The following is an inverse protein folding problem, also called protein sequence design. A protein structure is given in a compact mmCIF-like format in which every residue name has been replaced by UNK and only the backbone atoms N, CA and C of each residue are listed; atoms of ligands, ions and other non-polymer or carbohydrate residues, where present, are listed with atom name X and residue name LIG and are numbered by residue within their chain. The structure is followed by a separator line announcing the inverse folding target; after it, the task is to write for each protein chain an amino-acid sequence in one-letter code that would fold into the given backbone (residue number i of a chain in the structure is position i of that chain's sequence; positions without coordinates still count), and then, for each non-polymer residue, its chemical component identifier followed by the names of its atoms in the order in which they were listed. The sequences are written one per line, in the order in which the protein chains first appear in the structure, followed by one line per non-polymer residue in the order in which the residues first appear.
data_IF_928746546258
#
_entry.id   IF_928746546258
#
_cell.length_a   1.000
_cell.length_b   1.000
_cell.length_c   1.000
_cell.angle_alpha   90.00
_cell.angle_beta   90.00
_cell.angle_gamma   90.00
#
_symmetry.space_group_name_H-M   'P 1'
#
loop_
_entity.id
_entity.type
_entity.pdbx_description
1 polymer ?
#
# COMPACT_ATOMS: atom_id res chain seq x y z
N UNK A 1 7.33 1.61 8.63
CA UNK A 1 7.04 2.64 7.55
C UNK A 1 7.61 2.61 6.52
N UNK A 2 7.33 2.55 5.08
CA UNK A 2 7.43 2.74 3.87
C UNK A 2 8.11 4.20 3.27
N UNK A 3 9.19 4.56 3.08
CA UNK A 3 10.01 5.86 1.63
C UNK A 3 9.54 5.47 0.51
N UNK A 4 8.70 5.97 -0.09
CA UNK A 4 8.71 6.12 -1.64
C UNK A 4 8.75 7.35 -2.22
N UNK A 5 9.36 6.87 -3.07
CA UNK A 5 10.16 8.36 -4.60
C UNK A 5 9.26 8.34 -5.70
N UNK A 6 9.23 9.57 -6.12
CA UNK A 6 8.92 9.44 -7.73
C UNK A 6 7.12 8.41 -7.94
N UNK A 7 6.08 8.39 -6.80
CA UNK A 7 4.66 8.02 -7.27
C UNK A 7 3.89 9.42 -7.35
N UNK A 8 3.14 9.59 -8.41
CA UNK A 8 2.22 10.52 -9.14
C UNK A 8 1.86 11.30 -7.73
N UNK A 9 1.38 12.20 -7.86
CA UNK A 9 0.50 13.45 -6.61
C UNK A 9 -1.08 12.47 -7.40
N UNK A 10 -2.05 12.10 -6.30
CA UNK A 10 -3.49 12.01 -6.46
C UNK A 10 -4.47 12.92 -5.72
N UNK A 11 -5.97 12.61 -6.73
CA UNK A 11 -6.42 13.81 -5.87
C UNK A 11 -7.53 12.36 -5.42
N UNK A 12 -7.27 13.02 -3.47
CA UNK A 12 -8.36 12.12 -2.26
C UNK A 12 -9.78 11.46 -2.77
N UNK A 13 -10.11 12.69 -3.24
CA UNK A 13 -11.67 12.42 -3.49
C UNK A 13 -11.84 11.53 -4.50
N UNK A 14 -11.02 11.10 -5.94
CA UNK A 14 -11.22 10.52 -6.77
C UNK A 14 -10.43 9.24 -6.64
N UNK A 15 -9.25 8.49 -6.07
CA UNK A 15 -8.34 7.32 -5.66
C UNK A 15 -7.44 8.06 -4.92
N UNK A 16 -7.22 6.95 -4.20
CA UNK A 16 -6.16 6.53 -3.21
C UNK A 16 -5.10 5.68 -3.40
N UNK A 17 -3.83 5.64 -2.81
CA UNK A 17 -2.99 4.70 -2.99
C UNK A 17 -3.50 3.60 -1.58
N UNK A 18 -3.27 2.78 -1.92
CA UNK A 18 -3.28 1.45 -0.56
C UNK A 18 -2.00 0.51 -0.42
N UNK A 19 -1.61 0.06 0.75
CA UNK A 19 -0.61 -0.71 0.70
C UNK A 19 -1.08 -1.87 1.21
N UNK A 20 -0.42 -2.41 0.58
CA UNK A 20 -1.03 -4.25 0.74
C UNK A 20 0.47 -4.70 1.24
N UNK A 21 0.30 -5.83 2.47
CA UNK A 21 1.30 -7.12 2.82
C UNK A 21 0.94 -8.38 2.81
N UNK A 22 1.65 -8.97 2.15
CA UNK A 22 1.64 -10.43 1.86
C UNK A 22 2.22 -11.04 2.84
N UNK A 23 1.43 -12.09 3.35
CA UNK A 23 1.91 -12.79 4.10
C UNK A 23 1.33 -14.07 4.09
N UNK A 24 2.24 -15.10 3.18
CA UNK A 24 1.39 -16.06 2.69
C UNK A 24 1.62 -17.43 3.97
N UNK A 25 2.69 -16.79 5.28
CA UNK A 25 2.47 -17.93 6.46
C UNK A 25 1.09 -17.63 7.24
N UNK A 26 0.01 -16.88 6.89
CA UNK A 26 -0.91 -16.33 7.64
C UNK A 26 -2.62 -16.59 6.69
N UNK A 27 -2.50 -16.29 5.77
CA UNK A 27 -3.62 -16.40 4.92
C UNK A 27 -3.15 -15.81 3.45
N UNK A 28 -3.64 -16.56 2.21
CA UNK A 28 -3.84 -16.24 0.99
C UNK A 28 -3.58 -14.98 0.71
N UNK A 29 -4.59 -13.89 1.30
CA UNK A 29 -5.24 -12.56 1.30
C UNK A 29 -4.15 -12.13 1.58
N UNK A 30 -4.11 -10.68 1.37
CA UNK A 30 -3.18 -9.60 1.76
C UNK A 30 -4.00 -9.06 2.70
N UNK A 31 -2.68 -8.37 3.91
CA UNK A 31 -3.31 -7.54 4.98
C UNK A 31 -3.39 -6.01 4.04
N UNK A 32 -4.33 -5.45 4.70
CA UNK A 32 -4.39 -3.75 4.55
C UNK A 32 -3.35 -3.54 5.19
N UNK A 33 -2.11 -2.32 4.75
CA UNK A 33 -1.16 -2.07 4.98
C UNK A 33 -2.03 -0.32 5.39
N UNK A 34 -3.30 0.62 5.02
CA UNK A 34 -3.89 1.48 4.86
C UNK A 34 -3.68 1.79 3.44
N UNK A 35 -4.53 3.19 3.44
CA UNK A 35 -4.48 4.23 2.84
C UNK A 35 -3.77 5.25 2.54
N UNK A 36 -3.27 5.87 1.37
CA UNK A 36 -2.56 7.35 1.80
C UNK A 36 -2.34 7.99 0.92
N UNK A 37 -1.89 9.25 0.74
CA UNK A 37 -1.79 9.86 -0.52
C UNK A 37 -0.33 10.42 -0.88
N UNK A 38 -0.68 11.12 -2.34
CA UNK A 38 0.95 11.62 -2.50
C UNK A 38 0.34 12.99 -2.83
N UNK A 39 0.59 13.92 -1.61
CA UNK A 39 0.18 15.33 -2.20
C UNK A 39 0.54 16.07 -3.80
N UNK A 40 0.39 16.96 -4.11
CA UNK A 40 1.10 17.66 -5.34
C UNK A 40 2.26 18.31 -5.01
N UNK A 41 3.27 18.04 -5.81
CA UNK A 41 5.03 18.86 -5.39
C UNK A 41 5.71 18.10 -4.78
N UNK A 42 5.17 17.01 -3.78
CA UNK A 42 6.21 15.72 -3.58
C UNK A 42 6.98 15.10 -4.10
N UNK A 43 8.00 15.00 -3.89
CA UNK A 43 9.23 13.87 -4.68
C UNK A 43 9.19 12.67 -3.27
N UNK A 44 8.81 13.16 -2.70
CA UNK A 44 9.02 11.92 -1.19
C UNK A 44 8.40 11.97 -0.05
N UNK A 45 7.28 10.66 0.33
CA UNK A 45 6.45 10.79 1.39
C UNK A 45 6.99 9.25 2.32
N UNK A 46 6.58 9.52 3.33
CA UNK A 46 7.00 8.65 4.73
C UNK A 46 5.30 8.34 5.08
N UNK A 47 5.29 6.69 4.57
CA UNK A 47 4.20 6.46 4.48
C UNK A 47 3.91 5.40 5.79
N UNK A 48 3.25 5.71 7.19
CA UNK A 48 2.40 4.93 8.20
C UNK A 48 2.25 3.39 7.62
N UNK A 49 2.99 2.13 8.12
CA UNK A 49 2.06 1.15 7.99
C UNK A 49 0.70 1.05 9.00
N UNK A 50 -0.24 1.29 8.82
CA UNK A 50 -1.43 1.19 9.72
C UNK A 50 -1.90 -0.25 9.79
N UNK A 51 -1.32 -1.56 9.37
CA UNK A 51 -2.11 -3.41 9.88
C UNK A 51 -2.97 -3.22 10.56
N UNK A 52 -3.58 -3.50 10.85
CA UNK A 52 -4.96 -3.73 11.37
C UNK A 52 -4.90 -5.14 11.91
N UNK A 53 -4.21 -5.92 10.90
CA UNK A 53 -4.23 -7.31 11.41
C UNK A 53 -2.57 -7.37 11.70
N UNK A 54 -1.90 -8.17 12.52
CA UNK A 54 -0.83 -8.89 12.74
C UNK A 54 -0.38 -9.47 11.44
N UNK A 55 0.69 -9.46 10.88
CA UNK A 55 1.73 -9.71 9.95
C UNK A 55 2.96 -10.55 11.08
N UNK A 56 2.75 -11.75 10.46
CA UNK A 56 3.87 -12.94 11.26
C UNK A 56 5.10 -12.66 10.59
N UNK A 57 4.89 -13.17 9.23
CA UNK A 57 6.14 -13.34 8.41
C UNK A 57 5.80 -12.45 7.00
N UNK A 58 5.80 -11.50 7.06
CA UNK A 58 5.53 -10.35 5.55
C UNK A 58 6.49 -10.72 4.62
N UNK A 59 6.65 -11.30 3.49
CA UNK A 59 7.27 -11.73 2.27
C UNK A 59 7.71 -10.48 1.12
N UNK A 60 5.92 -9.67 0.98
CA UNK A 60 6.23 -8.24 -0.16
C UNK A 60 5.09 -7.42 0.57
N UNK A 61 5.65 -6.16 0.01
CA UNK A 61 4.70 -5.49 0.11
C UNK A 61 3.88 -4.69 -1.19
N UNK A 62 3.01 -4.61 -1.84
CA UNK A 62 2.52 -4.18 -2.79
C UNK A 62 1.57 -2.92 -2.54
N UNK A 63 1.69 -1.91 -3.89
CA UNK A 63 0.80 -0.25 -3.72
C UNK A 63 -0.16 -0.75 -4.51
N UNK A 64 -1.21 -0.39 -4.68
CA UNK A 64 -2.48 -0.15 -5.93
C UNK A 64 -3.00 0.89 -5.89
N UNK A 65 -3.57 1.46 -6.59
CA UNK A 65 -4.87 2.73 -6.62
C UNK A 65 -5.63 2.44 -6.89
N UNK A 66 -6.60 2.97 -5.43
CA UNK A 66 -8.11 2.10 -5.66
C UNK A 66 -8.90 3.61 -5.47
N UNK A 67 -10.20 3.20 -5.66
CA UNK A 67 -10.92 4.26 -5.21
C UNK A 67 -10.53 5.06 -3.74
N UNK A 68 -11.67 5.81 -3.36
CA UNK A 68 -11.58 6.48 -2.36
C UNK A 68 -11.82 6.04 -0.95
N UNK A 69 -10.93 5.63 0.76
CA UNK A 69 -11.13 5.03 1.41
C UNK A 69 -10.88 3.63 1.17
N UNK A 70 -10.15 3.26 -0.27
CA UNK A 70 -9.68 1.94 -0.34
C UNK A 70 -10.46 0.84 -0.53
N UNK A 71 -10.20 -0.54 -0.70
CA UNK A 71 -10.88 -1.56 -0.88
C UNK A 71 -10.60 -2.96 0.11
N UNK A 72 -11.47 -3.82 0.01
CA UNK A 72 -10.73 -4.98 0.92
C UNK A 72 -10.62 -6.41 -0.01
N UNK A 73 -10.63 -6.06 -1.11
CA UNK A 73 -10.26 -6.78 -2.13
C UNK A 73 -9.75 -5.78 -3.30
N UNK A 74 -8.37 -5.82 -3.96
CA UNK A 74 -8.07 -5.03 -4.86
C UNK A 74 -8.15 -5.87 -6.07
N UNK A 75 -9.14 -4.49 -6.74
CA UNK A 75 -9.07 -5.00 -8.41
C UNK A 75 -8.42 -3.73 -9.20
N UNK A 76 -7.89 -3.08 -8.57
CA UNK A 76 -6.90 -1.67 -9.32
C UNK A 76 -5.41 -1.81 -9.88
N UNK A 77 -4.89 -1.16 -10.22
CA UNK A 77 -3.65 -1.51 -11.08
C UNK A 77 -2.58 -1.26 -9.79
N UNK A 78 -1.92 -2.74 -10.45
CA UNK A 78 -0.61 -2.92 -9.28
C UNK A 78 0.38 -1.74 -9.58
N UNK A 79 0.95 -1.08 -8.85
CA UNK A 79 1.91 0.27 -9.15
C UNK A 79 3.46 -0.41 -8.78
N UNK A 80 3.57 -0.49 -7.77
CA UNK A 80 4.97 -1.22 -7.26
C UNK A 80 4.37 -2.59 -6.21
N UNK A 81 5.94 -3.67 -6.11
CA UNK A 81 5.91 -5.06 -5.37
C UNK A 81 7.65 -4.70 -5.08
N UNK A 82 7.31 -4.51 -3.34
CA UNK A 82 9.07 -4.91 -2.94
C UNK A 82 8.80 -6.34 -1.95
N UNK A 83 9.99 -7.00 -2.20
CA UNK A 83 10.56 -8.03 -1.95
C UNK A 83 10.90 -7.74 -0.64
N UNK A 84 10.88 -8.82 0.83
CA UNK A 84 11.62 -8.31 2.39
C UNK A 84 12.86 -9.39 1.91
N UNK A 85 13.76 -8.72 1.50
CA UNK A 85 15.01 -9.39 2.31
C UNK A 85 14.63 -10.58 3.58
N UNK A 86 15.47 -11.57 3.41
CA UNK A 86 14.92 -12.43 4.55
C UNK A 86 16.21 -12.65 5.18
#
# INVERSE_FOLDING_TARGET
FMRLRGLPANRAAVEQYQLWIVDPSRDERPIDGGVFDIPGGVDEVIVPIDAKLRADKPTVFAITLEQPGGVVVSDGPLLVIAAVDA
#
